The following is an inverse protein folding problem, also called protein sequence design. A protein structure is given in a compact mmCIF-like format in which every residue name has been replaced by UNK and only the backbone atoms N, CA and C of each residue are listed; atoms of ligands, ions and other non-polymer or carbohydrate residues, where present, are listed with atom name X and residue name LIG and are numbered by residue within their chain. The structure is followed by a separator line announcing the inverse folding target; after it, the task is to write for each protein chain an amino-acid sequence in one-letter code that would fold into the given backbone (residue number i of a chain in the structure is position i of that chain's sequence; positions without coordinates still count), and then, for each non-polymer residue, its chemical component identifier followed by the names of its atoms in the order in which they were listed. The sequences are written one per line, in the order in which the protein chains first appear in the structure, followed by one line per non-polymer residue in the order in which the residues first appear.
data_IF_654583092627
#
_entry.id   IF_654583092627
#
_cell.length_a   1.000
_cell.length_b   1.000
_cell.length_c   1.000
_cell.angle_alpha   90.00
_cell.angle_beta   90.00
_cell.angle_gamma   90.00
#
_symmetry.space_group_name_H-M   'P 1'
#
loop_
_entity.id
_entity.type
_entity.pdbx_description
1 polymer ?
#
# COMPACT_ATOMS: atom_id res chain seq x y z
N UNK A 1 19.15 -12.72 13.61
CA UNK A 1 18.17 -11.88 14.34
C UNK A 1 16.83 -11.93 14.80
N UNK A 2 16.91 -11.58 16.23
CA UNK A 2 15.47 -11.87 16.77
C UNK A 2 14.06 -11.90 15.74
N UNK A 3 12.87 -12.53 15.59
CA UNK A 3 11.92 -12.24 15.05
C UNK A 3 11.44 -11.29 15.95
N UNK A 4 10.60 -9.93 14.88
CA UNK A 4 9.87 -8.88 15.85
C UNK A 4 8.84 -9.14 15.27
N UNK A 5 7.97 -9.18 16.54
CA UNK A 5 6.17 -9.14 16.38
C UNK A 5 5.23 -8.11 16.27
N UNK A 6 4.25 -8.22 15.44
CA UNK A 6 3.05 -7.13 15.06
C UNK A 6 2.30 -6.58 16.82
N UNK A 7 2.19 -7.69 17.49
CA UNK A 7 1.47 -7.40 18.86
C UNK A 7 2.08 -5.99 19.39
N UNK A 8 3.69 -6.43 19.95
CA UNK A 8 4.19 -5.20 20.80
C UNK A 8 4.28 -3.83 19.76
N UNK A 9 4.52 -4.27 18.51
CA UNK A 9 4.35 -2.78 17.58
C UNK A 9 3.24 -1.80 17.62
N UNK A 10 2.31 -2.69 17.50
CA UNK A 10 0.50 -1.87 17.28
C UNK A 10 0.00 -1.84 18.41
N UNK A 11 0.47 -2.20 19.68
CA UNK A 11 -0.08 -1.53 21.11
C UNK A 11 1.28 -0.75 21.86
N UNK A 12 2.42 -0.08 20.69
CA UNK A 12 3.36 0.91 21.32
C UNK A 12 2.76 2.03 20.94
N UNK A 13 3.19 2.84 21.87
CA UNK A 13 2.62 4.24 22.57
C UNK A 13 3.05 4.95 20.82
N UNK A 14 3.73 4.84 20.00
CA UNK A 14 4.53 5.56 18.85
C UNK A 14 3.17 5.34 17.82
N UNK A 15 2.58 4.02 17.92
CA UNK A 15 2.13 3.28 17.22
C UNK A 15 0.00 4.03 17.62
N UNK A 16 -0.12 4.17 18.55
CA UNK A 16 -1.72 4.36 19.55
C UNK A 16 -1.64 5.53 19.47
N UNK A 17 -0.70 6.46 19.89
CA UNK A 17 -0.39 8.04 19.94
C UNK A 17 -0.64 8.92 18.74
N UNK A 18 -0.73 8.03 17.23
CA UNK A 18 -0.30 8.75 15.81
C UNK A 18 -1.49 9.41 15.24
N UNK A 19 -1.86 10.03 14.70
CA UNK A 19 -2.81 11.19 14.74
C UNK A 19 -3.49 10.41 13.18
N UNK A 20 -2.84 9.75 12.36
CA UNK A 20 -3.30 9.39 10.82
C UNK A 20 -3.94 7.85 11.16
N UNK A 21 -5.05 7.31 9.89
CA UNK A 21 -5.44 6.53 9.81
C UNK A 21 -4.57 5.67 9.18
N UNK A 22 -3.62 6.43 8.40
CA UNK A 22 -2.73 5.42 7.75
C UNK A 22 -1.33 5.18 8.04
N UNK A 23 -1.14 4.90 9.24
CA UNK A 23 -0.08 4.65 10.08
C UNK A 23 -0.03 3.03 10.22
N UNK A 24 1.26 2.78 9.92
CA UNK A 24 1.50 1.44 9.71
C UNK A 24 2.58 0.87 10.81
N UNK A 25 2.45 0.23 11.28
CA UNK A 25 3.25 -0.46 12.59
C UNK A 25 3.93 -1.38 12.00
N UNK A 26 5.03 -0.69 11.51
CA UNK A 26 6.17 -1.33 10.14
C UNK A 26 6.93 -2.67 11.30
N UNK A 27 7.33 -2.30 12.26
CA UNK A 27 8.24 -3.10 12.54
C UNK A 27 9.20 -2.23 13.96
N UNK A 28 10.31 -2.59 13.73
CA UNK A 28 11.65 -1.93 14.51
C UNK A 28 13.05 -1.26 13.55
N UNK A 29 13.22 -0.68 14.10
CA UNK A 29 15.25 0.18 13.71
C UNK A 29 16.01 -0.94 14.42
N UNK A 30 16.96 -0.85 13.31
CA UNK A 30 18.41 -1.61 13.95
C UNK A 30 18.45 -1.72 15.29
N UNK A 31 18.51 -0.68 15.89
CA UNK A 31 19.00 -0.30 17.29
C UNK A 31 17.53 -0.56 18.16
N UNK A 32 16.65 -1.79 18.11
CA UNK A 32 16.05 -2.12 18.19
C UNK A 32 14.15 -1.23 18.89
N UNK A 33 14.29 -0.20 18.35
CA UNK A 33 13.04 0.97 18.70
C UNK A 33 11.97 0.81 17.68
N UNK A 34 11.16 1.04 18.33
CA UNK A 34 9.23 0.87 17.63
C UNK A 34 9.45 1.98 16.17
N UNK A 35 9.21 1.44 14.82
CA UNK A 35 9.52 2.43 13.74
C UNK A 35 8.23 1.86 13.33
N UNK A 36 7.15 3.26 12.78
CA UNK A 36 5.99 3.37 11.99
C UNK A 36 6.40 3.92 10.75
N UNK A 37 5.73 4.23 9.41
CA UNK A 37 5.83 4.49 8.45
C UNK A 37 3.78 5.35 8.40
N UNK A 38 3.80 6.21 8.08
CA UNK A 38 2.69 6.83 7.38
C UNK A 38 2.23 7.03 5.69
N UNK A 39 1.67 6.05 5.59
CA UNK A 39 1.10 6.00 3.86
C UNK A 39 0.52 7.31 3.28
N UNK A 40 -0.54 7.85 4.32
CA UNK A 40 -0.68 9.66 3.39
C UNK A 40 0.56 10.50 3.63
N UNK A 41 1.13 10.45 3.91
CA UNK A 41 2.51 11.17 3.58
C UNK A 41 3.52 10.71 2.77
N UNK A 42 3.35 9.67 2.20
CA UNK A 42 4.40 9.17 1.44
C UNK A 42 3.65 9.14 0.13
N UNK A 43 2.47 9.37 -0.39
CA UNK A 43 1.19 8.71 -0.43
C UNK A 43 1.06 7.18 -0.89
N UNK A 44 1.92 7.02 -2.10
CA UNK A 44 1.95 5.80 -2.50
C UNK A 44 2.84 4.74 -2.11
N UNK A 45 3.24 3.57 -2.27
CA UNK A 45 4.15 3.12 -1.54
C UNK A 45 4.48 1.69 -2.65
N UNK A 46 6.05 1.26 -3.26
CA UNK A 46 6.06 0.40 -3.71
C UNK A 46 7.22 -0.21 -3.09
N UNK A 47 6.80 -1.91 -3.18
CA UNK A 47 7.04 -3.02 -2.25
C UNK A 47 7.56 -3.91 -3.41
N UNK A 48 9.02 -3.96 -3.38
CA UNK A 48 9.58 -4.97 -3.97
C UNK A 48 10.62 -5.92 -3.26
N UNK A 49 10.59 -7.52 -3.58
CA UNK A 49 11.78 -8.61 -2.94
C UNK A 49 11.45 -9.92 -3.51
N UNK A 50 12.32 -10.59 -3.27
CA UNK A 50 12.25 -11.96 -3.95
C UNK A 50 11.44 -12.95 -2.90
N UNK A 51 11.13 -13.84 -3.31
CA UNK A 51 9.57 -14.76 -2.89
C UNK A 51 10.50 -15.84 -1.45
N UNK A 52 9.81 -15.26 -0.37
CA UNK A 52 10.45 -15.45 1.34
C UNK A 52 11.20 -14.66 1.99
N UNK A 53 11.26 -13.09 0.83
CA UNK A 53 11.97 -12.23 1.38
C UNK A 53 11.24 -11.44 2.61
N UNK A 54 9.99 -11.48 2.72
CA UNK A 54 9.06 -10.83 3.44
C UNK A 54 8.22 -9.89 2.95
N UNK A 55 8.25 -9.75 1.65
CA UNK A 55 6.52 -8.78 1.13
C UNK A 55 5.78 -9.38 1.51
N UNK A 56 5.14 -10.42 1.34
CA UNK A 56 3.85 -10.40 1.76
C UNK A 56 3.38 -10.94 3.27
N UNK A 57 4.50 -10.73 4.05
CA UNK A 57 4.26 -10.44 5.59
C UNK A 57 3.98 -8.59 5.47
N UNK A 58 5.01 -7.85 5.00
CA UNK A 58 4.29 -6.41 4.67
C UNK A 58 3.65 -6.13 4.62
N UNK A 59 3.04 -6.81 3.17
CA UNK A 59 1.09 -6.38 2.91
C UNK A 59 0.35 -6.50 3.94
N UNK A 60 0.25 -7.80 4.71
CA UNK A 60 -0.60 -8.31 5.50
C UNK A 60 0.02 -7.01 6.76
N UNK A 61 1.44 -6.47 7.30
CA UNK A 61 1.29 -5.81 8.48
C UNK A 61 0.52 -4.35 8.43
N UNK A 62 1.11 -3.79 6.72
CA UNK A 62 0.22 -2.68 6.29
C UNK A 62 -1.52 -3.18 6.76
N UNK A 63 -2.22 -3.90 6.20
CA UNK A 63 -3.44 -3.87 6.28
C UNK A 63 -4.19 -4.38 7.44
N UNK A 64 -3.60 -5.31 8.22
CA UNK A 64 -3.70 -5.26 9.74
C UNK A 64 -3.79 -3.71 10.96
N UNK A 65 -2.05 -2.61 10.29
CA UNK A 65 -2.28 -1.70 11.05
C UNK A 65 -3.72 -1.06 10.55
N UNK A 66 -3.77 -0.93 9.24
CA UNK A 66 -5.64 0.22 9.03
C UNK A 66 -6.50 -0.21 9.71
N UNK A 67 -6.53 -2.24 9.66
CA UNK A 67 -7.80 -2.42 10.15
C UNK A 67 -7.96 -2.35 11.81
N UNK A 68 -6.68 -2.07 12.52
CA UNK A 68 -6.91 -1.88 13.74
C UNK A 68 -7.15 -0.42 14.56
N UNK A 69 -7.44 0.90 13.48
CA UNK A 69 -7.59 2.08 13.64
C UNK A 69 -8.94 2.31 13.26
N UNK A 70 -8.78 2.11 11.90
CA UNK A 70 -9.89 2.50 10.85
C UNK A 70 -11.25 1.46 11.18
N UNK A 71 -12.48 2.35 10.83
CA UNK A 71 -13.61 1.97 10.35
C UNK A 71 -14.09 1.86 8.86
N UNK A 72 -15.09 0.59 8.82
CA UNK A 72 -15.48 0.64 7.65
C UNK A 72 -15.92 1.66 6.69
N UNK A 73 -16.38 3.00 7.46
CA UNK A 73 -16.84 3.88 7.01
C UNK A 73 -15.68 5.22 6.78
N UNK A 74 -14.90 4.87 7.11
CA UNK A 74 -13.26 5.69 7.20
C UNK A 74 -12.09 5.07 6.04
N UNK A 75 -12.33 3.93 6.33
CA UNK A 75 -11.25 3.30 4.87
C UNK A 75 -11.88 2.42 4.23
N UNK A 76 -11.42 2.07 2.86
CA UNK A 76 -11.92 0.91 1.93
C UNK A 76 -10.96 0.66 1.56
N UNK A 77 -10.74 -0.91 1.07
CA UNK A 77 -9.47 -1.53 0.46
C UNK A 77 -10.07 -2.07 -0.72
N UNK A 78 -9.39 -1.92 -1.76
CA UNK A 78 -9.35 -2.72 -3.14
C UNK A 78 -8.32 -3.58 -3.35
N UNK A 79 -8.40 -4.96 -3.70
CA UNK A 79 -7.62 -6.01 -3.36
C UNK A 79 -7.17 -6.34 -4.70
N UNK A 80 -6.48 -6.62 -5.18
CA UNK A 80 -5.77 -7.58 -6.65
C UNK A 80 -4.70 -8.45 -6.37
N UNK A 81 -5.26 -9.83 -6.61
CA UNK A 81 -4.18 -10.68 -6.19
C UNK A 81 -4.39 -11.52 -7.50
N UNK A 82 -3.63 -11.35 -8.20
CA UNK A 82 -3.64 -12.40 -9.73
C UNK A 82 -3.69 -13.74 -9.43
N UNK A 83 -2.54 -14.12 -8.25
CA UNK A 83 -1.89 -15.27 -7.98
C UNK A 83 -2.97 -16.38 -7.24
N UNK A 84 -4.26 -15.34 -6.44
CA UNK A 84 -5.62 -15.87 -5.97
C UNK A 84 -5.07 -16.64 -4.47
N UNK A 85 -3.66 -16.31 -3.70
CA UNK A 85 -3.06 -17.01 -2.82
C UNK A 85 -3.08 -16.03 -1.58
N UNK A 86 -2.44 -14.77 -1.43
CA UNK A 86 -2.10 -14.36 -0.16
C UNK A 86 -3.26 -13.36 0.15
N UNK A 87 -3.92 -12.83 -0.62
CA UNK A 87 -5.21 -12.04 -0.25
C UNK A 87 -6.60 -12.93 -0.16
N UNK A 88 -6.23 -14.01 -0.58
CA UNK A 88 -8.42 -14.68 -0.27
C UNK A 88 -8.37 -14.76 1.59
N UNK A 89 -7.81 -14.14 2.23
CA UNK A 89 -8.20 -14.26 3.94
C UNK A 89 -8.95 -12.92 3.89
N UNK A 90 -8.58 -12.21 3.13
CA UNK A 90 -9.51 -10.57 3.01
C UNK A 90 -10.78 -10.98 2.58
N UNK A 91 -11.03 -11.97 1.75
CA UNK A 91 -12.75 -11.91 1.70
C UNK A 91 -13.65 -11.74 2.71
N UNK A 92 -12.95 -12.14 4.10
CA UNK A 92 -14.02 -11.93 5.00
C UNK A 92 -14.24 -10.37 5.44
N UNK A 93 -13.65 -9.56 4.97
CA UNK A 93 -14.30 -8.05 5.17
C UNK A 93 -14.92 -7.56 3.78
N UNK A 94 -15.70 -8.80 3.18
CA UNK A 94 -16.78 -8.40 2.03
C UNK A 94 -17.99 -7.65 2.74
N UNK A 95 -18.39 -6.49 2.88
CA UNK A 95 -19.29 -6.19 3.33
C UNK A 95 -18.62 -4.77 4.27
N UNK A 96 -17.63 -4.63 4.85
CA UNK A 96 -16.56 -3.88 5.76
C UNK A 96 -15.92 -3.34 5.09
N UNK A 97 -14.28 -3.49 5.15
CA UNK A 97 -13.96 -2.79 4.70
C UNK A 97 -13.40 -3.02 3.03
N UNK A 98 -14.05 -3.77 2.49
CA UNK A 98 -14.03 -3.86 1.11
C UNK A 98 -14.77 -3.22 0.02
N UNK A 99 -14.21 -2.50 -0.55
CA UNK A 99 -14.67 -1.55 -1.77
C UNK A 99 -16.08 -2.25 -2.59
N UNK A 100 -17.27 -2.12 -2.98
CA UNK A 100 -17.67 -2.76 -3.58
C UNK A 100 -18.04 -2.29 -5.10
N UNK A 101 -17.83 -2.62 -5.98
CA UNK A 101 -17.40 -2.26 -7.66
C UNK A 101 -18.76 -2.65 -7.84
N UNK A 102 -19.21 -1.97 -9.23
CA UNK A 102 -20.64 -2.05 -9.86
C UNK A 102 -20.42 -3.86 -10.66
N UNK A 103 -19.33 -3.28 -11.56
CA UNK A 103 -19.13 -4.38 -12.59
C UNK A 103 -17.92 -5.35 -12.18
N UNK A 104 -17.61 -5.31 -10.41
CA UNK A 104 -16.70 -6.65 -10.16
C UNK A 104 -17.44 -7.49 -9.06
N UNK A 105 -17.58 -8.78 -9.44
CA UNK A 105 -18.61 -9.22 -8.30
C UNK A 105 -17.84 -10.25 -7.38
N UNK A 106 -16.31 -10.43 -7.59
CA UNK A 106 -15.56 -10.82 -6.73
C UNK A 106 -15.14 -9.78 -5.61
N UNK A 107 -15.08 -10.27 -4.10
CA UNK A 107 -14.49 -9.29 -3.38
C UNK A 107 -12.92 -8.90 -3.30
N UNK A 108 -12.27 -10.06 -4.00
CA UNK A 108 -11.46 -9.83 -4.39
C UNK A 108 -10.40 -9.98 -5.84
N UNK A 109 -10.12 -9.29 -6.17
CA UNK A 109 -9.62 -9.10 -8.24
C UNK A 109 -8.49 -10.06 -8.49
N UNK A 110 -8.94 -10.76 -8.73
CA UNK A 110 -8.18 -11.97 -9.66
C UNK A 110 -7.47 -12.02 -11.11
N UNK A 111 -8.40 -12.17 -12.00
CA UNK A 111 -8.63 -11.78 -13.52
C UNK A 111 -7.83 -10.24 -13.80
N UNK A 112 -6.87 -10.27 -14.49
CA UNK A 112 -6.66 -9.20 -15.39
C UNK A 112 -7.21 -7.77 -16.24
N UNK A 113 -8.53 -8.78 -16.61
CA UNK A 113 -9.83 -8.14 -17.09
C UNK A 113 -10.13 -6.93 -15.73
N UNK A 114 -10.44 -7.55 -15.02
CA UNK A 114 -10.95 -6.78 -13.84
C UNK A 114 -10.24 -5.63 -13.07
N UNK A 115 -9.13 -6.15 -13.04
CA UNK A 115 -7.91 -5.59 -12.19
C UNK A 115 -7.71 -3.98 -12.83
N UNK A 116 -7.69 -4.07 -14.82
CA UNK A 116 -7.87 -3.13 -15.53
C UNK A 116 -9.38 -2.21 -15.13
N UNK A 117 -10.28 -2.95 -15.23
CA UNK A 117 -12.17 -2.61 -14.87
C UNK A 117 -11.83 -1.53 -12.96
N UNK A 118 -10.86 -1.96 -12.01
CA UNK A 118 -11.29 -1.30 -10.72
C UNK A 118 -10.30 -0.51 -10.69
N UNK A 119 -8.63 -0.54 -11.77
CA UNK A 119 -7.90 1.00 -12.54
C UNK A 119 -9.13 2.43 -12.76
N UNK A 120 -9.48 1.91 -13.64
CA UNK A 120 -10.49 2.70 -14.52
C UNK A 120 -11.65 3.18 -13.33
N UNK A 121 -12.06 2.25 -12.52
CA UNK A 121 -13.37 2.95 -11.70
C UNK A 121 -12.40 3.81 -10.49
N UNK A 122 -11.11 3.81 -10.14
CA UNK A 122 -10.96 4.40 -9.08
C UNK A 122 -10.04 5.31 -9.69
N UNK A 123 -10.15 5.72 -10.70
CA UNK A 123 -9.86 6.80 -11.38
C UNK A 123 -10.91 8.00 -11.84
N UNK A 124 -12.10 7.14 -11.99
CA UNK A 124 -13.55 7.84 -11.85
C UNK A 124 -13.81 8.06 -11.02
N UNK A 125 -14.04 7.63 -9.66
CA UNK A 125 -13.83 7.96 -8.69
C UNK A 125 -13.02 9.21 -8.13
N UNK A 126 -11.41 8.72 -8.23
CA UNK A 126 -10.85 10.19 -8.08
C UNK A 126 -11.21 11.36 -8.85
N UNK A 127 -11.62 11.48 -9.96
CA UNK A 127 -12.35 12.78 -10.45
C UNK A 127 -14.01 13.32 -9.98
N UNK A 128 -14.82 11.89 -9.57
CA UNK A 128 -15.64 12.68 -8.77
C UNK A 128 -15.14 13.04 -7.32
N UNK A 129 -14.35 12.40 -6.71
CA UNK A 129 -13.92 13.15 -5.51
C UNK A 129 -13.75 15.00 -5.24
N UNK A 130 -12.84 15.28 -6.91
CA UNK A 130 -12.40 16.07 -7.24
C UNK A 130 -13.66 17.57 -7.19
N UNK A 131 -14.53 16.59 -7.64
CA UNK A 131 -15.90 17.61 -7.79
C UNK A 131 -16.30 17.66 -6.92
N UNK A 132 -16.54 17.02 -5.86
CA UNK A 132 -17.40 17.04 -4.49
C UNK A 132 -16.30 17.87 -3.70
N UNK A 133 -15.23 18.15 -3.77
CA UNK A 133 -14.34 18.71 -2.79
C UNK A 133 -14.31 20.32 -3.52
N UNK A 134 -14.27 20.01 -4.77
CA UNK A 134 -14.27 21.78 -5.19
C UNK A 134 -16.03 22.38 -4.77
N UNK A 135 -17.22 21.82 -4.91
CA UNK A 135 -18.27 21.88 -4.49
C UNK A 135 -18.31 22.33 -2.79
N UNK A 136 -17.55 21.67 -2.39
CA UNK A 136 -17.81 21.87 -0.43
C UNK A 136 -16.85 22.65 -0.23
N UNK A 137 -15.77 23.42 -1.14
CA UNK A 137 -14.86 24.95 -1.15
C UNK A 137 -13.96 24.27 -0.39
N UNK A 138 -13.45 22.99 -0.58
CA UNK A 138 -11.84 22.31 0.32
C UNK A 138 -11.31 22.12 -0.25
N UNK A 139 -10.18 21.73 -0.13
CA UNK A 139 -8.75 21.27 -0.69
C UNK A 139 -8.27 19.64 -0.95
N UNK A 140 -8.63 19.12 0.30
CA UNK A 140 -8.58 17.35 0.16
C UNK A 140 -9.33 16.86 1.25
N UNK A 141 -9.04 15.93 1.31
CA UNK A 141 -10.54 14.66 1.96
C UNK A 141 -10.60 15.24 3.38
N UNK A 142 -9.11 15.31 4.22
CA UNK A 142 -9.32 15.60 5.08
C UNK A 142 -9.78 16.70 5.96
N UNK A 143 -9.86 18.01 5.48
CA UNK A 143 -10.97 19.31 5.34
C UNK A 143 -12.50 19.15 5.30
N UNK A 144 -12.35 18.21 3.76
CA UNK A 144 -13.67 17.72 3.78
C UNK A 144 -14.37 16.55 4.60
N UNK A 145 -13.99 16.05 5.43
CA UNK A 145 -14.38 15.00 6.23
C UNK A 145 -14.16 15.80 7.58
N UNK A 146 -13.38 16.66 7.75
CA UNK A 146 -13.86 17.37 9.00
C UNK A 146 -14.98 18.53 8.82
N UNK A 147 -15.24 18.68 7.78
CA UNK A 147 -16.47 19.94 7.57
C UNK A 147 -17.87 18.98 7.75
N UNK A 148 -17.08 17.68 7.03
CA UNK A 148 -19.00 16.48 7.18
C UNK A 148 -19.20 16.34 8.59
N UNK A 149 -18.05 16.36 9.09
CA UNK A 149 -18.47 15.59 10.95
C UNK A 149 -18.96 16.83 11.50
N UNK A 150 -18.36 18.15 11.55
CA UNK A 150 -19.39 19.19 11.82
C UNK A 150 -20.85 19.20 11.64
N UNK A 151 -20.87 18.92 10.50
CA UNK A 151 -22.16 19.10 10.27
C UNK A 151 -23.35 18.03 10.26
N UNK A 152 -22.88 16.87 10.80
CA UNK A 152 -23.34 14.94 11.10
C UNK A 152 -23.68 14.70 9.69
N UNK A 153 -22.87 14.86 8.69
CA UNK A 153 -23.11 14.67 7.27
C UNK A 153 -22.20 13.17 7.01
N UNK A 154 -22.40 12.35 5.91
CA UNK A 154 -21.49 11.64 5.81
C UNK A 154 -20.51 11.83 5.26
N UNK A 155 -18.94 11.20 5.76
CA UNK A 155 -18.21 11.49 5.35
C UNK A 155 -17.15 10.63 4.31
N UNK A 156 -16.21 10.91 3.47
CA UNK A 156 -15.75 10.45 2.45
C UNK A 156 -14.59 9.54 2.81
N UNK A 157 -14.47 7.70 2.79
CA UNK A 157 -13.76 6.96 3.17
C UNK A 157 -12.40 7.55 2.78
N UNK A 158 -10.97 7.00 2.72
CA UNK A 158 -10.26 6.50 2.55
C UNK A 158 -10.46 5.10 1.51
N UNK A 159 -9.43 5.23 0.68
CA UNK A 159 -9.72 4.46 -0.56
C UNK A 159 -7.99 4.11 -0.42
N UNK A 160 -7.39 2.43 -0.04
CA UNK A 160 -6.49 2.02 -0.28
C UNK A 160 -6.27 0.65 -1.42
N UNK A 161 -5.75 1.25 -2.32
CA UNK A 161 -5.26 0.00 -3.78
C UNK A 161 -4.57 -1.12 -3.02
N UNK A 162 -4.21 -2.31 -2.97
CA UNK A 162 -2.85 -2.85 -2.65
C UNK A 162 -3.08 -4.17 -3.76
N UNK A 163 -1.74 -3.80 -4.89
CA UNK A 163 -1.73 -5.13 -5.76
C UNK A 163 -0.69 -6.06 -4.99
N UNK A 164 -0.48 -6.96 -5.24
CA UNK A 164 0.17 -8.20 -4.59
C UNK A 164 1.18 -8.63 -5.20
N UNK A 165 0.56 -8.82 -7.11
CA UNK A 165 1.43 -8.78 -7.87
C UNK A 165 1.69 -7.90 -9.03
N UNK A 166 2.85 -6.87 -9.33
CA UNK A 166 2.25 -6.37 -10.48
C UNK A 166 2.77 -6.52 -11.59
N UNK A 167 3.73 -7.65 -11.84
CA UNK A 167 4.29 -8.39 -12.72
C UNK A 167 3.50 -9.24 -13.04
N UNK A 168 2.22 -9.56 -13.00
CA UNK A 168 1.37 -10.63 -13.90
C UNK A 168 0.60 -9.72 -14.46
N UNK A 169 -0.08 -8.71 -13.62
CA UNK A 169 -0.48 -7.61 -14.23
C UNK A 169 0.20 -7.02 -15.48
N UNK A 170 1.18 -6.81 -15.35
CA UNK A 170 2.30 -5.72 -16.92
C UNK A 170 2.18 -6.67 -17.98
N UNK A 171 2.64 -8.60 -17.44
CA UNK A 171 2.46 -9.47 -18.14
C UNK A 171 1.83 -9.47 -19.21
N UNK A 172 0.27 -9.21 -19.13
CA UNK A 172 -0.42 -9.42 -19.60
C UNK A 172 -1.06 -8.03 -20.75
N UNK A 173 -1.00 -6.84 -19.66
CA UNK A 173 -1.36 -5.54 -20.74
C UNK A 173 -0.86 -4.38 -20.12
N UNK A 174 0.79 -4.26 -20.04
CA UNK A 174 1.72 -3.36 -19.71
C UNK A 174 0.74 -1.68 -19.59
N UNK A 175 0.36 -1.53 -20.88
CA UNK A 175 -0.15 -0.31 -21.29
C UNK A 175 -1.77 0.28 -20.26
N UNK A 176 -2.43 -0.55 -20.39
CA UNK A 176 -3.73 -0.59 -19.84
C UNK A 176 -3.42 -0.51 -18.32
N UNK A 177 -2.79 -1.17 -17.48
CA UNK A 177 -2.24 -1.61 -16.13
C UNK A 177 -1.36 -0.08 -15.35
N UNK A 178 -0.21 0.22 -16.21
CA UNK A 178 0.72 1.52 -16.09
C UNK A 178 -0.05 2.53 -16.10
N UNK A 179 -0.81 3.54 -17.57
CA UNK A 179 -1.21 4.04 -17.27
C UNK A 179 -2.00 4.85 -16.49
N UNK A 180 -2.92 3.92 -15.85
CA UNK A 180 -4.04 3.97 -14.71
C UNK A 180 -3.47 4.51 -13.62
N UNK A 181 -2.36 3.29 -13.19
CA UNK A 181 -1.98 3.78 -11.63
C UNK A 181 -0.79 4.74 -11.85
N UNK A 182 -0.10 5.56 -12.61
CA UNK A 182 0.30 6.41 -13.18
C UNK A 182 -0.20 7.54 -13.07
N UNK A 183 -1.26 7.56 -13.20
CA UNK A 183 -2.27 8.49 -13.21
C UNK A 183 -2.70 9.04 -11.63
N UNK A 184 -3.44 8.01 -11.12
CA UNK A 184 -3.75 7.79 -10.04
C UNK A 184 -2.48 8.02 -8.80
N UNK A 185 -1.51 7.67 -8.86
CA UNK A 185 -0.22 8.06 -8.40
C UNK A 185 0.37 9.75 -8.46
N UNK A 186 -0.18 10.09 -9.59
CA UNK A 186 -0.17 11.48 -9.59
C UNK A 186 -0.87 13.07 -8.89
N UNK A 187 -2.23 12.29 -8.85
CA UNK A 187 -3.67 12.52 -9.05
C UNK A 187 -4.01 12.41 -7.54
N UNK A 188 -4.19 11.46 -6.98
CA UNK A 188 -5.31 10.54 -6.12
C UNK A 188 -4.76 11.19 -4.85
N UNK A 189 -3.69 11.85 -4.35
CA UNK A 189 -3.61 12.19 -2.79
C UNK A 189 -4.61 12.95 -2.30
N UNK A 190 -4.75 14.00 -2.82
CA UNK A 190 -5.84 14.80 -1.95
C UNK A 190 -7.15 14.29 -2.09
N UNK A 191 -7.58 13.57 -2.66
CA UNK A 191 -8.70 13.09 -2.52
C UNK A 191 -8.76 11.31 -1.91
N UNK A 192 -7.81 11.17 -1.40
CA UNK A 192 -7.58 10.07 -0.26
C UNK A 192 -7.59 8.36 -0.82
N UNK A 193 -6.92 8.41 -1.76
CA UNK A 193 -6.72 7.76 -2.50
C UNK A 193 -5.47 6.83 -2.47
N UNK A 194 -4.82 5.49 -2.28
CA UNK A 194 -3.23 5.47 -1.89
C UNK A 194 -3.05 4.05 -2.32
N UNK A 195 -1.76 4.29 -3.25
CA UNK A 195 -1.45 2.86 -3.81
C UNK A 195 -0.73 2.01 -2.99
N UNK A 196 -0.62 0.83 -2.99
CA UNK A 196 0.45 -0.05 -2.37
C UNK A 196 0.14 -1.08 -3.37
N UNK A 197 1.60 -1.16 -3.89
CA UNK A 197 1.78 -1.81 -4.99
C UNK A 197 3.33 -2.85 -5.21
N UNK A 198 2.72 -3.86 -5.08
CA UNK A 198 4.06 -4.88 -4.26
C UNK A 198 4.72 -5.88 -6.12
N UNK A 199 5.73 -6.51 -6.04
CA UNK A 199 6.04 -7.29 -6.79
C UNK A 199 7.14 -8.20 -6.29
N UNK A 200 7.26 -9.51 -6.72
CA UNK A 200 8.42 -10.24 -6.70
C UNK A 200 9.75 -9.98 -7.47
N UNK A 201 8.81 -9.62 -8.72
CA UNK A 201 9.75 -9.77 -10.14
C UNK A 201 10.19 -8.05 -10.30
N UNK A 202 11.85 -7.72 -9.37
CA UNK A 202 12.31 -6.36 -9.46
C UNK A 202 13.04 -6.41 -10.83
N UNK A 203 12.18 -5.88 -11.86
CA UNK A 203 12.87 -6.00 -13.59
C UNK A 203 12.22 -4.85 -13.67
N UNK A 204 13.44 -4.06 -14.72
CA UNK A 204 12.54 -2.95 -15.44
C UNK A 204 11.54 -2.57 -16.31
N UNK A 205 11.21 -4.16 -16.21
CA UNK A 205 9.69 -4.35 -17.30
C UNK A 205 8.67 -4.12 -16.54
N UNK A 206 8.74 -4.37 -14.75
CA UNK A 206 7.69 -4.43 -14.05
C UNK A 206 8.04 -3.06 -13.36
N UNK A 207 8.80 -2.87 -12.77
CA UNK A 207 9.15 -1.46 -12.20
C UNK A 207 9.60 -0.45 -13.32
N UNK A 208 8.84 -0.06 -14.29
CA UNK A 208 9.73 1.06 -15.56
C UNK A 208 9.66 2.28 -14.84
N UNK A 209 10.22 2.98 -15.71
CA UNK A 209 10.27 4.68 -15.39
C UNK A 209 9.22 4.90 -14.86
N UNK A 210 8.33 5.43 -15.43
CA UNK A 210 7.00 5.66 -15.30
C UNK A 210 6.71 4.98 -13.95
N UNK A 211 6.74 4.31 -13.46
CA UNK A 211 6.07 3.25 -12.43
C UNK A 211 6.92 4.58 -10.91
N UNK A 212 8.56 3.95 -11.27
CA UNK A 212 9.70 5.07 -10.71
C UNK A 212 9.49 6.27 -10.39
N UNK A 213 8.82 6.93 -11.41
CA UNK A 213 8.89 8.37 -11.53
C UNK A 213 7.73 8.86 -10.65
N UNK A 214 6.08 8.06 -10.19
CA UNK A 214 5.10 8.20 -9.46
C UNK A 214 4.88 7.49 -8.21
N UNK A 215 6.14 6.80 -7.92
CA UNK A 215 6.75 6.08 -6.43
C UNK A 215 7.72 6.38 -5.95
N UNK A 216 8.00 7.43 -5.51
CA UNK A 216 9.40 8.06 -4.37
C UNK A 216 9.38 7.24 -3.20
N UNK A 217 8.47 7.12 -2.62
CA UNK A 217 8.37 5.95 -1.88
C UNK A 217 8.73 4.50 -1.90
N UNK A 218 9.38 4.19 -1.46
CA UNK A 218 10.01 2.36 -1.88
C UNK A 218 10.49 1.43 -0.15
N UNK A 219 9.91 0.57 -0.60
CA UNK A 219 10.47 -1.07 0.27
C UNK A 219 11.50 -1.85 -0.60
N UNK A 220 12.56 -2.24 -0.38
CA UNK A 220 13.29 -3.37 -0.80
C UNK A 220 13.13 -4.30 0.51
N UNK A 221 12.88 -5.50 0.08
CA UNK A 221 13.35 -6.69 0.31
C UNK A 221 14.46 -7.12 -0.13
N UNK A 222 15.19 -8.02 0.54
CA UNK A 222 16.06 -9.11 -0.06
C UNK A 222 15.80 -9.30 -1.54
N UNK A 223 17.00 -8.97 -2.57
CA UNK A 223 16.90 -9.64 -3.65
C UNK A 223 18.30 -10.20 -4.28
N UNK A 224 18.11 -10.89 -5.83
CA UNK A 224 19.24 -11.80 -5.47
C UNK A 224 20.84 -11.10 -6.29
N UNK A 225 20.60 -9.70 -6.64
CA UNK A 225 21.75 -9.07 -7.54
C UNK A 225 21.89 -7.45 -7.04
N UNK A 226 22.77 -6.84 -7.10
CA UNK A 226 22.65 -5.58 -6.88
C UNK A 226 21.96 -4.60 -8.10
N UNK A 227 21.88 -5.27 -9.51
CA UNK A 227 20.87 -4.59 -10.25
C UNK A 227 19.92 -4.86 -9.79
N UNK A 228 19.29 -5.73 -9.21
CA UNK A 228 17.77 -5.70 -9.07
C UNK A 228 17.33 -4.47 -7.46
N UNK A 229 18.26 -4.57 -6.75
CA UNK A 229 18.49 -3.39 -5.66
C UNK A 229 18.76 -2.17 -6.31
N UNK A 230 19.47 -1.61 -7.55
CA UNK A 230 19.34 -0.33 -7.85
C UNK A 230 18.14 -0.35 -8.69
N UNK A 231 17.22 -1.18 -9.13
CA UNK A 231 16.57 -1.07 -10.11
C UNK A 231 14.75 -0.52 -8.96
N UNK A 232 15.15 -1.13 -8.13
CA UNK A 232 14.15 -1.08 -6.55
C UNK A 232 14.36 0.79 -6.00
N UNK A 233 15.18 0.66 -5.34
CA UNK A 233 16.18 2.16 -4.46
C UNK A 233 17.12 2.33 -5.52
N UNK A 234 17.08 2.56 -6.64
CA UNK A 234 18.34 3.30 -6.88
C UNK A 234 19.78 3.25 -6.33
N UNK A 235 20.01 2.40 -5.54
CA UNK A 235 21.13 1.84 -4.91
C UNK A 235 21.25 0.57 -4.46
N UNK A 236 22.81 0.01 -4.25
CA UNK A 236 22.49 -1.30 -4.37
C UNK A 236 22.72 -0.99 -2.38
N UNK A 237 22.10 -2.55 -2.08
CA UNK A 237 22.39 -2.70 -0.27
C UNK A 237 21.06 -3.66 -0.22
N UNK A 238 20.05 -3.91 -1.13
CA UNK A 238 19.13 -4.84 -0.90
C UNK A 238 19.33 -6.62 -1.14
N UNK A 239 20.35 -6.76 -2.15
CA UNK A 239 21.08 -7.91 -2.05
C UNK A 239 22.11 -8.11 -0.58
N UNK A 240 21.91 -7.84 0.31
CA UNK A 240 23.04 -7.87 1.13
C UNK A 240 21.82 -8.06 2.67
N UNK A 241 20.54 -7.52 2.15
CA UNK A 241 19.79 -8.12 3.25
C UNK A 241 19.69 -9.75 3.91
N UNK A 242 19.24 -10.08 4.61
CA UNK A 242 19.09 -11.10 5.62
C UNK A 242 18.11 -12.04 5.05
N UNK A 243 16.54 -11.73 4.59
CA UNK A 243 15.29 -12.14 4.69
C UNK A 243 14.72 -12.49 4.95
N UNK A 244 13.05 -12.62 5.59
CA UNK A 244 12.54 -12.92 6.47
C UNK A 244 11.72 -11.32 7.02
N UNK A 245 12.09 -10.46 6.33
CA UNK A 245 11.78 -8.70 7.19
C UNK A 245 12.16 -8.02 7.14
N UNK A 246 13.65 -8.36 6.93
CA UNK A 246 15.12 -7.19 6.79
C UNK A 246 14.75 -6.45 5.85
N UNK A 247 14.91 -5.05 5.95
CA UNK A 247 14.40 -4.63 4.87
C UNK A 247 14.92 -3.12 4.73
N UNK A 248 15.08 -2.38 3.22
CA UNK A 248 15.73 -0.98 3.26
C UNK A 248 14.85 -0.10 2.71
N UNK A 249 14.00 0.74 3.61
CA UNK A 249 12.98 1.72 3.17
C UNK A 249 13.79 3.27 2.73
N UNK A 250 12.92 3.40 1.39
CA UNK A 250 13.47 5.03 0.69
C UNK A 250 12.43 5.84 1.03
N UNK A 251 12.31 7.10 2.04
CA UNK A 251 11.16 7.51 1.92
C UNK A 251 10.82 8.70 0.82
N UNK A 252 9.78 9.48 1.22
CA UNK A 252 9.38 10.86 -0.03
C UNK A 252 11.04 12.03 0.02
N UNK A 253 11.60 12.14 -0.66
CA UNK A 253 12.26 13.43 -0.57
C UNK A 253 13.80 13.09 -0.53
N UNK A 254 14.11 11.75 0.03
CA UNK A 254 15.11 11.29 0.73
C UNK A 254 16.09 10.39 -0.29
N UNK A 255 17.40 10.28 -0.52
CA UNK A 255 18.04 10.01 -0.94
C UNK A 255 19.03 8.70 -0.22
N UNK A 256 18.33 8.81 1.02
CA UNK A 256 19.13 7.85 2.03
C UNK A 256 18.13 6.87 2.01
N UNK A 257 18.59 5.63 2.49
CA UNK A 257 17.76 4.25 3.02
C UNK A 257 17.97 4.28 4.53
N UNK A 258 16.85 4.14 4.74
CA UNK A 258 16.42 3.34 6.78
C UNK A 258 16.44 1.98 6.41
N UNK A 259 17.68 1.14 7.07
CA UNK A 259 17.24 -0.12 7.44
C UNK A 259 16.07 -0.19 8.70
N UNK A 260 15.12 -1.41 8.17
CA UNK A 260 13.93 -1.57 9.70
C UNK A 260 14.00 -3.25 9.35
N UNK A 261 13.33 -3.86 10.24
CA UNK A 261 12.98 -5.05 10.33
C UNK A 261 11.24 -5.05 10.24
N UNK A 262 11.15 -5.62 9.35
CA UNK A 262 9.18 -5.68 9.46
C UNK A 262 8.94 -6.62 10.69
N UNK A 263 7.77 -5.96 10.85
CA UNK A 263 6.99 -7.02 12.22
C UNK A 263 6.35 -7.95 11.67
N UNK A 264 5.99 -9.58 11.88
CA UNK A 264 5.51 -10.65 11.76
C UNK A 264 4.44 -10.85 12.32
N UNK A 265 3.32 -11.03 11.34
CA UNK A 265 1.72 -11.27 11.86
C UNK A 265 1.51 -12.46 11.26
N UNK A 266 1.03 -13.49 12.16
CA UNK A 266 0.60 -14.73 12.10
C UNK A 266 -0.79 -14.70 11.51
N UNK A 267 -1.16 -15.70 11.18
CA UNK A 267 -2.54 -16.38 10.35
C UNK A 267 -3.39 -15.58 11.17
N UNK A 268 -3.03 -16.37 12.20
CA UNK A 268 -4.47 -16.15 13.75
C UNK A 268 -4.61 -14.96 14.30
N UNK A 269 -3.16 -13.88 13.59
CA UNK A 269 -3.92 -12.33 14.56
C UNK A 269 -4.13 -11.89 12.90
N UNK A 270 -4.21 -12.02 11.91
CA UNK A 270 -5.09 -11.72 10.54
C UNK A 270 -6.46 -12.14 11.10
N UNK A 271 -6.78 -13.49 11.43
CA UNK A 271 -8.25 -14.22 11.64
C UNK A 271 -8.70 -13.22 12.66
#
# INVERSE_FOLDING_TARGET
PATVYFKPVINSQKFVESDSLLTIAVGKTTSGEIATLNLGKMPHLLIAGTTGSGKSVCINTIICSFLYRATPEELKFVMIDPKKVEMALYKKLEGYHLLKMEDIPEPIVTSTDHAILALRALEKEMDRRYNVLAEAVVRNIDEYNEKMRKNDETIMPYIVLVVDELADLMMMSAKDVEAPIARLAQLSRAVGIHLVIATQRPSVDVITGVIKANFPARIAFQVASKIDSRTIIDQTGAEKLIGRGDMLHLGLGSSDVTRLHNAFVTLDEIE
#
